data_IF_751830316036
#
_entry.id   IF_751830316036
#
_cell.length_a   1.000
_cell.length_b   1.000
_cell.length_c   1.000
_cell.angle_alpha   90.00
_cell.angle_beta   90.00
_cell.angle_gamma   90.00
#
_symmetry.space_group_name_H-M   'P 1'
#
loop_
_entity.id
_entity.type
_entity.pdbx_description
1 polymer ?
#
# COMPACT_ATOMS: atom_id res chain seq x y z
N UNK A 1 -44.85 -16.73 -4.00
CA UNK A 1 -43.79 -17.20 -2.91
C UNK A 1 -45.04 -17.60 -1.85
N UNK A 2 -44.75 -19.15 -1.93
CA UNK A 2 -45.58 -19.38 -0.48
C UNK A 2 -45.39 -19.15 0.63
N UNK A 3 -45.93 -19.04 2.21
CA UNK A 3 -45.67 -18.71 3.65
C UNK A 3 -44.69 -19.53 3.57
N UNK A 4 -44.23 -20.76 3.10
CA UNK A 4 -43.10 -21.75 3.35
C UNK A 4 -42.20 -21.34 3.37
N UNK A 5 -41.86 -21.18 1.86
CA UNK A 5 -40.39 -20.90 1.33
C UNK A 5 -39.73 -19.04 1.89
N UNK A 6 -40.60 -18.47 2.28
CA UNK A 6 -40.36 -17.38 3.31
C UNK A 6 -39.32 -17.57 4.35
N UNK A 7 -40.53 -18.63 5.29
CA UNK A 7 -40.20 -19.54 6.39
C UNK A 7 -38.67 -19.81 6.43
N UNK A 8 -38.45 -20.50 5.57
CA UNK A 8 -37.08 -21.72 4.97
C UNK A 8 -35.94 -20.30 4.51
N UNK A 9 -36.16 -19.64 4.11
CA UNK A 9 -35.33 -18.52 3.82
C UNK A 9 -34.69 -17.92 4.82
N UNK A 10 -35.88 -17.44 5.33
CA UNK A 10 -35.62 -16.45 6.86
C UNK A 10 -34.72 -17.31 7.78
N UNK A 11 -34.70 -18.81 7.90
CA UNK A 11 -34.14 -19.58 8.91
C UNK A 11 -32.86 -20.11 8.43
N UNK A 12 -32.28 -20.48 7.11
CA UNK A 12 -31.63 -20.27 6.62
C UNK A 12 -30.60 -18.86 6.66
N UNK A 13 -31.16 -17.88 6.19
CA UNK A 13 -30.10 -16.34 6.73
C UNK A 13 -30.11 -16.64 8.09
N UNK A 14 -31.20 -16.83 9.74
CA UNK A 14 -30.59 -16.69 10.30
C UNK A 14 -29.39 -18.14 11.10
N UNK A 15 -29.29 -19.07 10.62
CA UNK A 15 -28.25 -19.91 10.83
C UNK A 15 -26.83 -19.51 10.29
N UNK A 16 -27.07 -18.82 9.08
CA UNK A 16 -26.26 -18.07 8.54
C UNK A 16 -25.52 -16.90 9.31
N UNK A 17 -26.50 -16.08 10.25
CA UNK A 17 -26.39 -15.16 10.77
C UNK A 17 -25.16 -16.05 12.14
N UNK A 18 -26.13 -17.08 12.61
CA UNK A 18 -25.37 -17.73 14.12
C UNK A 18 -24.49 -17.54 13.87
N UNK A 19 -24.02 -18.44 12.66
CA UNK A 19 -22.84 -19.26 11.96
C UNK A 19 -21.59 -18.34 11.88
N UNK A 20 -21.97 -17.55 11.02
CA UNK A 20 -20.77 -16.09 10.82
C UNK A 20 -20.85 -15.36 12.63
N UNK A 21 -21.55 -14.51 13.08
CA UNK A 21 -21.31 -14.75 14.44
C UNK A 21 -20.33 -15.47 15.40
N UNK A 22 -21.02 -16.68 15.58
CA UNK A 22 -20.34 -17.83 15.77
C UNK A 22 -18.91 -18.19 15.67
N UNK A 23 -18.67 -18.07 14.04
CA UNK A 23 -17.18 -17.87 13.66
C UNK A 23 -16.47 -16.44 13.75
N UNK A 24 -17.46 -14.71 13.97
CA UNK A 24 -16.58 -13.75 14.27
C UNK A 24 -16.33 -14.03 16.00
N UNK A 25 -17.29 -14.64 16.75
CA UNK A 25 -16.74 -14.75 18.38
C UNK A 25 -15.78 -15.72 18.45
N UNK A 26 -15.91 -16.88 18.06
CA UNK A 26 -14.61 -17.93 18.02
C UNK A 26 -13.52 -16.96 17.59
N UNK A 27 -13.20 -16.28 16.99
CA UNK A 27 -12.03 -15.65 16.43
C UNK A 27 -11.75 -14.34 17.35
N UNK A 28 -12.73 -13.64 18.09
CA UNK A 28 -12.43 -12.64 18.99
C UNK A 28 -11.86 -12.66 20.54
N UNK A 29 -12.11 -14.32 20.83
CA UNK A 29 -11.61 -14.34 22.13
C UNK A 29 -10.67 -15.29 22.83
N UNK A 30 -9.52 -15.01 21.78
CA UNK A 30 -7.94 -15.33 22.87
C UNK A 30 -7.65 -14.18 23.61
N UNK A 31 -8.03 -14.34 24.71
CA UNK A 31 -7.89 -13.33 25.90
C UNK A 31 -5.49 -12.85 25.91
N UNK A 32 -5.95 -11.43 25.85
CA UNK A 32 -4.56 -10.82 26.40
C UNK A 32 -3.68 -11.50 27.07
N UNK A 33 -4.51 -12.69 27.79
CA UNK A 33 -2.98 -13.13 28.71
C UNK A 33 -3.15 -14.72 28.30
N UNK A 34 -2.89 -15.11 27.19
CA UNK A 34 -2.71 -16.85 26.82
C UNK A 34 -0.92 -16.68 27.18
N UNK A 35 -0.23 -16.06 25.76
CA UNK A 35 1.06 -15.44 25.55
C UNK A 35 2.05 -15.48 27.45
N UNK A 36 1.83 -14.66 27.82
CA UNK A 36 2.85 -13.95 29.12
C UNK A 36 2.70 -15.97 29.87
N UNK A 37 1.56 -16.71 29.89
CA UNK A 37 1.63 -17.85 30.40
C UNK A 37 2.68 -18.98 30.15
N UNK A 38 2.65 -18.92 29.40
CA UNK A 38 3.87 -19.76 28.02
C UNK A 38 5.38 -19.51 29.33
N UNK A 39 5.74 -20.72 29.77
CA UNK A 39 7.25 -20.45 30.24
C UNK A 39 8.29 -20.88 29.36
N UNK A 40 8.31 -21.10 28.23
CA UNK A 40 9.76 -21.49 27.47
C UNK A 40 9.44 -19.80 26.48
N UNK A 41 10.57 -19.26 26.50
CA UNK A 41 11.11 -17.86 25.92
C UNK A 41 10.46 -18.41 24.00
N UNK A 42 11.09 -19.08 23.87
CA UNK A 42 10.93 -18.90 22.66
C UNK A 42 9.84 -19.00 21.83
N UNK A 43 8.75 -20.20 22.96
CA UNK A 43 7.31 -20.44 22.30
C UNK A 43 6.25 -19.13 22.83
N UNK A 44 6.88 -18.31 23.85
CA UNK A 44 6.11 -17.29 24.60
C UNK A 44 6.02 -16.06 23.31
N UNK A 45 7.64 -16.50 22.50
CA UNK A 45 7.90 -14.91 21.59
C UNK A 45 7.17 -15.49 20.39
N UNK A 46 7.18 -16.43 19.81
CA UNK A 46 6.50 -16.67 18.92
C UNK A 46 4.47 -17.07 18.60
N UNK A 47 4.44 -16.88 20.52
CA UNK A 47 2.49 -16.64 20.57
C UNK A 47 2.57 -15.31 20.41
N UNK A 48 3.34 -13.93 20.64
CA UNK A 48 3.69 -12.82 20.94
C UNK A 48 3.42 -12.23 19.04
N UNK A 49 4.36 -12.99 18.60
CA UNK A 49 4.91 -12.74 17.08
C UNK A 49 3.13 -13.42 16.69
N UNK A 50 2.83 -14.11 16.93
CA UNK A 50 1.40 -14.57 15.77
C UNK A 50 0.20 -13.66 16.24
N UNK A 51 0.08 -13.52 17.18
CA UNK A 51 -0.85 -12.56 18.01
C UNK A 51 -0.71 -11.29 17.10
N UNK A 52 0.30 -10.47 17.18
CA UNK A 52 0.67 -9.52 16.73
C UNK A 52 0.26 -9.59 14.99
N UNK A 53 0.79 -10.73 14.46
CA UNK A 53 0.56 -10.95 12.68
C UNK A 53 -0.95 -11.25 12.19
N UNK A 54 -1.74 -11.87 13.13
CA UNK A 54 -2.78 -12.50 13.23
C UNK A 54 -4.04 -11.84 13.54
N UNK A 55 -4.33 -10.98 14.52
CA UNK A 55 -5.32 -10.77 15.64
C UNK A 55 -5.22 -8.83 15.07
N UNK A 56 -3.54 -8.36 15.49
CA UNK A 56 -3.51 -7.04 16.02
C UNK A 56 -2.98 -6.01 14.75
N UNK A 57 -2.56 -6.56 13.51
CA UNK A 57 -2.20 -5.49 12.24
C UNK A 57 -3.34 -4.46 12.53
N UNK A 58 -4.26 -4.44 11.92
CA UNK A 58 -5.28 -3.82 11.82
C UNK A 58 -6.07 -2.68 12.86
N UNK A 59 -6.06 -3.24 14.02
CA UNK A 59 -6.64 -2.32 14.84
C UNK A 59 -5.51 -1.56 16.14
N UNK A 60 -4.92 -2.06 15.97
CA UNK A 60 -4.05 -1.93 17.26
C UNK A 60 -2.23 -0.95 16.94
N UNK A 61 -1.84 -1.82 15.80
CA UNK A 61 -0.46 -1.13 15.78
C UNK A 61 -0.13 -0.22 14.04
N UNK A 62 -1.49 0.08 13.63
CA UNK A 62 -1.23 0.78 12.31
C UNK A 62 -1.00 2.31 12.76
N UNK A 63 -1.17 2.82 14.29
CA UNK A 63 -0.99 4.35 14.45
C UNK A 63 0.37 4.40 15.13
N UNK A 64 1.30 3.13 15.31
CA UNK A 64 2.88 3.48 16.28
C UNK A 64 3.85 2.78 15.67
N UNK A 65 4.97 3.12 15.79
CA UNK A 65 6.39 3.36 15.14
C UNK A 65 7.23 2.24 15.86
N UNK A 66 5.99 1.34 16.88
CA UNK A 66 6.32 0.18 17.18
C UNK A 66 5.22 -0.92 17.83
N UNK A 67 5.08 -1.46 17.49
CA UNK A 67 3.56 -2.60 17.61
C UNK A 67 3.55 -2.67 19.14
N UNK A 68 2.66 -2.45 20.22
CA UNK A 68 3.81 -3.00 21.37
C UNK A 68 3.42 -4.42 21.85
N UNK A 69 2.10 -5.50 21.01
CA UNK A 69 2.38 -6.58 20.79
C UNK A 69 3.87 -6.78 20.56
N UNK A 70 4.30 -6.58 19.93
CA UNK A 70 5.50 -6.71 19.48
C UNK A 70 6.98 -6.37 20.38
N UNK A 71 6.50 -5.32 21.14
CA UNK A 71 7.64 -5.00 21.98
C UNK A 71 7.63 -5.87 23.11
N UNK A 72 6.86 -7.04 23.51
CA UNK A 72 6.88 -8.16 24.62
C UNK A 72 7.40 -9.38 23.88
N UNK A 73 7.99 -9.27 23.00
CA UNK A 73 8.61 -10.49 21.86
C UNK A 73 10.50 -10.08 22.28
N UNK A 74 11.03 -10.97 23.09
CA UNK A 74 12.40 -10.74 23.96
C UNK A 74 13.54 -11.48 22.46
N UNK A 75 13.09 -12.08 22.31
CA UNK A 75 13.95 -12.60 20.14
C UNK A 75 14.05 -11.38 19.53
N UNK A 76 15.35 -10.69 18.81
CA UNK A 76 15.64 -9.26 18.68
C UNK A 76 15.02 -9.77 16.83
N UNK A 77 15.40 -11.21 16.38
CA UNK A 77 14.90 -11.29 14.69
C UNK A 77 13.17 -11.56 14.58
N UNK A 78 12.67 -11.99 15.61
CA UNK A 78 11.15 -12.22 15.67
C UNK A 78 10.43 -11.07 15.74
N UNK A 79 10.68 -10.02 17.13
CA UNK A 79 10.71 -8.81 17.21
C UNK A 79 10.63 -7.95 15.79
N UNK A 80 11.88 -7.92 15.32
CA UNK A 80 11.94 -7.02 14.26
C UNK A 80 11.36 -7.63 12.81
N UNK A 81 11.09 -8.45 12.39
CA UNK A 81 9.93 -8.86 11.65
C UNK A 81 8.60 -8.70 12.14
N UNK A 82 8.55 -8.67 13.11
CA UNK A 82 7.07 -8.24 14.11
C UNK A 82 6.47 -7.34 13.73
N UNK A 83 7.50 -5.88 13.60
CA UNK A 83 7.35 -4.30 13.58
C UNK A 83 7.15 -4.04 12.39
N UNK A 84 7.72 -4.98 11.39
CA UNK A 84 7.76 -4.48 10.39
C UNK A 84 6.52 -4.87 9.17
N UNK A 85 5.88 -5.94 9.82
CA UNK A 85 4.33 -6.49 9.18
C UNK A 85 3.24 -5.26 9.07
N UNK A 86 3.03 -4.18 10.25
CA UNK A 86 2.08 -3.18 10.25
C UNK A 86 2.33 -2.30 8.84
N UNK A 87 3.46 -2.17 9.09
CA UNK A 87 4.29 -1.11 7.53
C UNK A 87 4.43 -1.97 6.22
N UNK A 88 4.01 -3.26 5.92
CA UNK A 88 4.80 -3.65 5.11
C UNK A 88 3.61 -5.47 4.94
N UNK A 89 1.73 -4.73 4.58
CA UNK A 89 1.34 -6.05 4.90
C UNK A 89 1.21 -6.89 3.62
N UNK A 90 1.64 -6.59 2.44
CA UNK A 90 1.56 -7.76 1.67
C UNK A 90 2.63 -8.73 2.15
N UNK A 91 3.61 -8.80 2.73
CA UNK A 91 4.04 -9.11 3.16
C UNK A 91 3.50 -11.12 3.83
N UNK A 92 2.67 -10.39 4.33
CA UNK A 92 1.52 -11.66 4.58
C UNK A 92 1.05 -12.65 3.49
N UNK A 93 1.49 -12.17 1.96
CA UNK A 93 0.96 -13.04 1.08
C UNK A 93 2.08 -14.57 0.89
N UNK A 94 3.55 -14.09 1.24
CA UNK A 94 4.02 -15.27 0.35
C UNK A 94 5.25 -15.08 2.14
N UNK A 95 4.97 -14.49 3.16
CA UNK A 95 5.49 -15.47 4.24
C UNK A 95 5.10 -17.01 4.74
N UNK A 96 5.94 -17.60 5.44
CA UNK A 96 5.84 -18.84 5.81
C UNK A 96 4.65 -18.57 6.77
N UNK A 97 4.53 -17.99 7.25
CA UNK A 97 3.43 -17.48 8.12
C UNK A 97 1.93 -16.90 8.08
N UNK A 98 1.94 -16.85 6.46
CA UNK A 98 0.96 -16.66 6.01
C UNK A 98 0.28 -18.18 5.15
N UNK A 99 0.95 -18.86 5.14
CA UNK A 99 0.79 -20.18 3.70
C UNK A 99 0.26 -21.15 4.97
N UNK A 100 -1.01 -21.67 4.48
CA UNK A 100 -1.60 -22.87 5.19
C UNK A 100 -0.87 -23.97 5.76
N UNK A 101 -1.68 -24.83 6.88
CA UNK A 101 -0.94 -26.02 7.81
C UNK A 101 -0.35 -27.05 6.48
N UNK A 102 -0.05 -27.07 4.95
CA UNK A 102 0.79 -27.95 4.90
C UNK A 102 2.11 -27.47 4.74
N UNK A 103 2.54 -27.50 5.98
CA UNK A 103 3.79 -27.71 5.58
C UNK A 103 5.07 -29.06 5.64
N UNK A 104 5.62 -28.81 4.99
CA UNK A 104 6.25 -30.35 4.81
C UNK A 104 7.86 -30.50 5.03
N UNK A 105 8.53 -29.04 5.53
CA UNK A 105 9.56 -28.72 5.72
C UNK A 105 9.96 -29.02 7.03
N UNK A 106 11.24 -29.25 7.83
CA UNK A 106 11.53 -29.55 8.87
C UNK A 106 12.35 -28.73 9.79
N UNK A 107 12.44 -28.51 10.90
CA UNK A 107 13.47 -27.55 11.64
C UNK A 107 14.82 -28.28 11.39
N UNK A 108 16.06 -27.89 10.89
CA UNK A 108 17.16 -28.08 10.28
C UNK A 108 18.04 -27.67 11.92
N UNK A 109 17.61 -27.05 12.87
CA UNK A 109 18.06 -26.39 14.04
C UNK A 109 17.25 -27.59 15.09
N UNK A 110 18.01 -28.59 15.89
CA UNK A 110 17.06 -29.45 16.62
C UNK A 110 16.26 -29.06 17.84
N UNK A 111 16.75 -28.17 18.43
CA UNK A 111 16.48 -27.42 19.69
C UNK A 111 15.15 -26.79 19.19
N UNK A 112 14.40 -26.71 17.70
CA UNK A 112 13.35 -26.15 17.84
C UNK A 112 11.95 -27.29 16.60
N UNK A 113 12.93 -28.42 17.19
CA UNK A 113 11.79 -29.59 16.67
C UNK A 113 10.78 -29.58 17.33
N UNK A 114 10.54 -29.47 19.14
CA UNK A 114 9.44 -29.83 19.76
C UNK A 114 8.90 -28.95 19.67
N UNK A 115 8.65 -27.52 18.80
CA UNK A 115 7.51 -26.72 18.48
C UNK A 115 6.89 -27.56 17.41
N UNK A 116 5.68 -26.51 17.24
CA UNK A 116 4.25 -27.40 16.28
C UNK A 116 5.07 -26.87 14.92
N UNK A 117 4.81 -27.10 13.80
CA UNK A 117 5.94 -27.01 12.29
C UNK A 117 5.65 -25.79 11.81
N UNK A 118 4.44 -25.10 11.92
CA UNK A 118 4.78 -23.39 11.80
C UNK A 118 5.11 -22.72 12.68
N UNK A 119 5.72 -22.94 14.00
CA UNK A 119 6.11 -22.36 14.61
C UNK A 119 7.60 -22.93 14.96
N UNK A 120 7.83 -24.18 14.55
CA UNK A 120 9.21 -24.46 14.63
C UNK A 120 9.96 -23.86 13.43
N UNK A 121 9.53 -23.23 12.24
CA UNK A 121 9.90 -22.73 11.22
C UNK A 121 11.02 -21.08 12.04
N UNK A 122 9.62 -20.59 12.47
CA UNK A 122 10.31 -19.09 13.67
C UNK A 122 11.32 -19.12 14.21
N UNK A 123 11.30 -20.61 15.15
CA UNK A 123 12.58 -20.34 15.96
C UNK A 123 13.73 -21.05 15.32
N UNK A 124 13.52 -21.64 14.11
CA UNK A 124 14.38 -21.77 13.02
C UNK A 124 15.48 -21.01 12.25
N UNK A 125 14.39 -19.94 11.70
CA UNK A 125 15.47 -18.58 11.53
C UNK A 125 15.33 -17.61 11.77
N UNK A 126 15.13 -16.98 13.47
CA UNK A 126 15.74 -17.00 14.18
C UNK A 126 17.14 -17.44 14.83
N UNK A 127 16.93 -18.75 15.17
CA UNK A 127 18.23 -19.27 15.18
C UNK A 127 19.40 -19.17 14.63
N UNK A 128 18.98 -19.21 12.95
CA UNK A 128 19.73 -19.15 11.57
C UNK A 128 20.58 -17.76 12.18
N UNK A 129 19.68 -16.94 11.94
CA UNK A 129 19.86 -15.20 11.84
C UNK A 129 20.55 -14.91 13.18
N UNK A 130 20.91 -15.54 14.36
CA UNK A 130 21.69 -15.14 15.17
C UNK A 130 22.49 -15.85 15.19
N UNK A 131 23.05 -16.49 14.71
CA UNK A 131 24.40 -16.94 13.91
C UNK A 131 24.86 -15.85 13.02
N UNK A 132 24.22 -15.58 11.71
CA UNK A 132 24.61 -14.04 11.15
C UNK A 132 24.89 -12.74 11.73
N UNK A 133 24.83 -12.77 13.17
CA UNK A 133 25.94 -11.59 14.00
C UNK A 133 27.24 -11.99 13.79
N UNK A 134 27.75 -13.22 14.23
CA UNK A 134 29.00 -12.82 13.81
C UNK A 134 29.47 -13.47 11.96
N UNK A 135 28.56 -13.90 11.49
CA UNK A 135 29.37 -14.79 10.09
C UNK A 135 27.96 -14.79 9.57
N UNK A 136 27.03 -13.44 8.43
CA UNK A 136 26.31 -13.57 7.68
C UNK A 136 26.29 -15.07 6.44
N UNK A 137 27.53 -15.19 6.22
CA UNK A 137 27.59 -15.89 4.93
C UNK A 137 27.36 -17.13 5.20
N UNK A 138 27.85 -17.54 6.73
CA UNK A 138 27.09 -18.91 7.36
C UNK A 138 26.16 -19.04 7.74
N UNK A 139 25.19 -18.15 8.01
CA UNK A 139 23.55 -17.89 8.30
C UNK A 139 22.98 -18.20 6.49
N UNK A 140 23.60 -17.45 5.51
CA UNK A 140 22.81 -18.02 4.39
C UNK A 140 23.22 -19.52 3.91
N UNK A 141 24.30 -19.98 4.19
CA UNK A 141 24.35 -21.44 4.12
C UNK A 141 23.90 -22.09 4.53
N UNK A 142 23.24 -21.58 6.03
CA UNK A 142 22.40 -22.79 6.71
C UNK A 142 20.86 -22.33 6.07
N UNK A 143 20.48 -21.90 5.72
CA UNK A 143 19.15 -21.38 4.88
C UNK A 143 19.36 -22.37 3.62
N UNK A 144 20.53 -22.11 3.03
CA UNK A 144 20.64 -22.85 1.88
C UNK A 144 20.20 -24.68 2.01
N UNK A 145 19.98 -25.06 3.09
CA UNK A 145 19.74 -26.70 3.86
C UNK A 145 18.19 -26.79 3.61
N UNK A 146 17.49 -25.72 3.32
CA UNK A 146 16.18 -26.57 3.48
C UNK A 146 15.55 -26.36 2.10
N UNK A 147 14.66 -27.29 1.34
CA UNK A 147 14.55 -27.94 0.74
C UNK A 147 13.64 -27.15 -0.48
N UNK A 148 12.61 -26.25 0.12
CA UNK A 148 11.89 -25.60 -0.44
C UNK A 148 12.25 -23.77 -0.84
N UNK A 149 12.65 -23.45 -2.02
CA UNK A 149 13.25 -22.19 -2.41
C UNK A 149 12.92 -21.12 -1.31
N UNK A 150 11.22 -20.87 -0.80
CA UNK A 150 10.59 -19.64 0.14
C UNK A 150 10.82 -19.82 0.86
N UNK A 151 11.31 -21.37 1.60
CA UNK A 151 11.96 -21.02 3.11
C UNK A 151 13.72 -21.05 3.44
N UNK A 152 14.14 -21.28 1.93
CA UNK A 152 15.47 -21.24 1.76
C UNK A 152 15.17 -18.96 2.01
N UNK A 153 14.71 -18.87 1.01
CA UNK A 153 15.03 -17.04 0.85
C UNK A 153 14.19 -15.99 2.20
N UNK A 154 12.97 -16.53 2.61
CA UNK A 154 12.96 -16.67 3.96
C UNK A 154 13.66 -16.03 5.31
N UNK A 155 14.77 -17.06 5.38
CA UNK A 155 15.54 -17.60 6.44
C UNK A 155 16.50 -16.59 6.02
N UNK A 156 16.88 -15.85 4.43
CA UNK A 156 17.89 -15.46 4.18
C UNK A 156 17.34 -13.98 4.54
N UNK A 157 15.99 -14.25 4.80
CA UNK A 157 15.70 -12.45 4.63
C UNK A 157 15.47 -12.08 6.35
N UNK A 158 15.69 -13.07 7.35
CA UNK A 158 16.03 -12.79 8.87
C UNK A 158 17.27 -12.90 9.00
N UNK A 159 17.99 -13.23 8.41
CA UNK A 159 19.41 -13.40 8.55
C UNK A 159 19.92 -11.78 8.50
N UNK A 160 19.53 -11.23 7.20
CA UNK A 160 19.71 -9.48 6.85
C UNK A 160 19.25 -9.02 7.77
N UNK A 161 18.34 -8.94 8.85
CA UNK A 161 18.23 -8.19 9.95
C UNK A 161 19.66 -7.55 10.64
N UNK A 162 20.72 -8.67 10.85
CA UNK A 162 21.73 -8.05 11.16
C UNK A 162 22.36 -7.18 10.16
N UNK A 163 22.68 -7.19 8.89
CA UNK A 163 23.08 -6.16 8.04
C UNK A 163 22.24 -4.62 8.46
N UNK A 164 20.45 -4.77 8.13
CA UNK A 164 19.82 -3.95 8.13
C UNK A 164 19.86 -2.82 9.31
N UNK A 165 20.06 -3.51 10.42
CA UNK A 165 20.47 -3.17 12.12
C UNK A 165 22.29 -2.03 11.83
N UNK A 166 22.56 -2.60 11.51
CA UNK A 166 24.00 -1.81 11.00
C UNK A 166 24.31 -0.54 10.22
N UNK A 167 23.09 -0.41 9.12
CA UNK A 167 22.94 0.39 8.51
C UNK A 167 22.74 1.83 9.24
N UNK A 168 22.10 1.98 10.48
CA UNK A 168 22.23 3.08 11.61
C UNK A 168 23.82 3.35 12.19
N UNK A 169 24.70 2.21 11.78
CA UNK A 169 25.80 2.43 12.67
C UNK A 169 27.56 2.53 11.45
N UNK A 170 27.13 1.76 10.37
CA UNK A 170 28.11 1.65 9.04
C UNK A 170 27.58 2.34 7.96
N UNK A 171 26.48 3.13 7.53
CA UNK A 171 25.69 3.20 6.36
C UNK A 171 26.40 2.97 5.37
N UNK A 172 27.33 3.79 5.12
CA UNK A 172 28.46 3.86 4.05
C UNK A 172 29.64 1.95 3.90
N UNK A 173 29.33 1.61 4.73
CA UNK A 173 30.25 0.26 4.64
C UNK A 173 28.72 -0.48 4.20
N UNK A 174 27.76 -0.68 4.11
CA UNK A 174 26.50 -1.00 3.98
C UNK A 174 26.44 -1.10 2.91
N UNK A 175 25.67 0.14 2.22
CA UNK A 175 25.47 0.58 1.08
C UNK A 175 26.33 -0.28 -0.19
N UNK A 176 27.48 -0.05 0.08
CA UNK A 176 28.60 -0.91 -0.85
C UNK A 176 28.85 -2.26 -0.66
N UNK A 177 27.75 -3.05 0.26
CA UNK A 177 28.08 -4.47 -0.15
C UNK A 177 26.59 -5.17 0.84
N UNK A 178 25.49 -4.33 1.04
CA UNK A 178 23.90 -5.33 1.09
C UNK A 178 23.81 -6.07 -0.67
N UNK A 179 23.96 -5.27 -1.68
CA UNK A 179 23.78 -5.68 -3.01
C UNK A 179 23.66 -7.40 -3.55
N UNK A 180 24.77 -7.69 -3.35
CA UNK A 180 25.16 -9.03 -3.61
C UNK A 180 24.43 -9.90 -2.65
N UNK A 181 23.37 -9.49 -1.40
CA UNK A 181 22.93 -10.72 -0.82
C UNK A 181 21.56 -10.46 -1.38
N UNK A 182 21.26 -9.05 -1.81
CA UNK A 182 19.83 -9.07 -2.15
C UNK A 182 19.71 -9.68 -3.17
N UNK A 183 20.64 -9.92 -4.32
CA UNK A 183 20.34 -10.48 -5.81
C UNK A 183 20.90 -12.06 -5.30
N UNK A 184 21.05 -12.46 -4.42
CA UNK A 184 21.28 -14.22 -3.96
C UNK A 184 19.74 -14.77 -4.04
N UNK A 185 18.61 -13.71 -4.18
CA UNK A 185 17.22 -14.57 -3.21
C UNK A 185 16.85 -14.68 -4.59
N UNK A 186 16.19 -16.24 -4.91
CA UNK A 186 15.51 -16.63 -6.34
C UNK A 186 14.38 -15.67 -6.22
N UNK A 187 13.26 -15.88 -5.49
CA UNK A 187 11.79 -15.71 -4.83
C UNK A 187 11.66 -13.77 -5.44
N UNK A 188 11.04 -13.61 -6.09
CA UNK A 188 11.18 -12.65 -6.57
C UNK A 188 10.51 -11.40 -5.58
N UNK A 189 9.72 -12.09 -5.13
CA UNK A 189 8.95 -11.24 -3.65
C UNK A 189 10.03 -11.12 -3.16
N UNK A 190 10.70 -11.98 -1.94
CA UNK A 190 11.79 -11.93 -1.22
C UNK A 190 13.00 -10.85 -1.68
N UNK A 191 13.35 -10.77 -2.95
CA UNK A 191 14.22 -9.96 -3.70
C UNK A 191 13.91 -8.66 -3.87
N UNK A 192 12.07 -8.36 -3.83
CA UNK A 192 11.63 -7.30 -3.73
C UNK A 192 11.92 -6.72 -2.25
N UNK A 193 11.56 -7.23 -1.44
CA UNK A 193 11.50 -7.11 -0.21
C UNK A 193 12.99 -6.67 0.50
N UNK A 194 14.02 -7.52 0.01
CA UNK A 194 15.18 -7.39 0.55
C UNK A 194 15.79 -5.73 -0.11
N UNK A 195 15.70 -5.69 -1.32
CA UNK A 195 15.85 -4.10 -1.60
C UNK A 195 14.98 -3.04 -0.94
N UNK A 196 13.75 -3.48 -0.63
CA UNK A 196 12.60 -2.39 0.38
C UNK A 196 13.34 -1.77 1.36
N UNK A 197 13.87 -3.63 2.31
CA UNK A 197 14.72 -3.14 3.70
C UNK A 197 15.76 -2.42 3.42
N UNK A 198 16.48 -2.48 2.90
CA UNK A 198 17.46 -1.26 3.19
C UNK A 198 17.30 0.27 2.71
N UNK A 199 16.12 -0.09 1.07
CA UNK A 199 15.39 1.96 1.42
C UNK A 199 14.97 2.46 2.42
N UNK A 200 14.08 1.23 3.41
CA UNK A 200 13.42 2.16 4.28
C UNK A 200 15.29 2.17 5.32
N UNK A 201 15.78 1.63 5.91
CA UNK A 201 16.88 1.62 6.96
C UNK A 201 17.73 2.73 6.22
N UNK A 202 18.34 3.14 4.82
CA UNK A 202 18.73 4.38 4.77
C UNK A 202 17.82 5.62 5.08
N UNK A 203 16.84 5.55 4.66
CA UNK A 203 16.00 6.71 4.65
C UNK A 203 15.92 7.07 6.36
N UNK A 204 15.59 5.66 6.69
CA UNK A 204 15.10 6.46 8.71
C UNK A 204 16.64 6.77 9.00
N UNK A 205 17.93 7.35 8.41
CA UNK A 205 18.78 7.99 8.83
C UNK A 205 18.73 9.37 9.11
N UNK A 206 19.38 10.04 10.10
CA UNK A 206 19.15 11.58 10.39
C UNK A 206 20.00 12.50 9.22
N UNK A 207 21.13 11.88 8.52
CA UNK A 207 21.77 12.55 6.77
C UNK A 207 21.17 11.27 5.91
N UNK A 208 19.87 11.22 5.73
CA UNK A 208 19.55 10.37 4.67
C UNK A 208 19.36 11.21 3.49
N UNK A 209 19.94 12.44 2.92
CA UNK A 209 20.27 13.40 1.98
C UNK A 209 21.69 12.94 1.34
N UNK A 210 22.60 12.44 1.93
CA UNK A 210 23.73 11.83 1.87
C UNK A 210 23.67 10.40 0.78
N UNK A 211 22.50 10.00 0.93
CA UNK A 211 22.09 8.29 0.88
C UNK A 211 21.18 8.09 -0.26
N UNK A 212 20.09 9.16 -0.84
CA UNK A 212 19.31 9.00 -1.92
C UNK A 212 19.50 8.69 -3.24
N UNK A 213 20.43 9.02 -3.58
CA UNK A 213 20.69 8.24 -5.08
C UNK A 213 20.90 6.50 -4.44
N UNK A 214 21.24 6.59 -3.15
CA UNK A 214 21.53 4.59 -2.34
C UNK A 214 19.68 4.56 -2.56
N UNK A 215 18.98 4.99 -1.67
CA UNK A 215 17.43 4.79 -1.48
C UNK A 215 16.37 4.92 -3.03
N UNK A 216 17.26 5.80 -3.74
CA UNK A 216 16.38 5.37 -5.46
C UNK A 216 17.08 3.87 -5.96
N UNK A 217 18.56 4.06 -5.84
CA UNK A 217 18.93 2.50 -6.28
C UNK A 217 18.10 1.02 -5.94
N UNK A 218 18.21 0.90 -4.39
CA UNK A 218 17.06 0.15 -3.69
C UNK A 218 15.58 -0.07 -4.08
N UNK A 219 14.87 1.40 -4.31
CA UNK A 219 13.90 1.01 -4.42
C UNK A 219 13.32 1.07 -5.95
N UNK A 220 14.43 1.54 -6.72
CA UNK A 220 14.34 0.51 -8.02
C UNK A 220 14.23 -0.77 -8.72
N UNK A 221 15.63 -1.50 -7.48
CA UNK A 221 15.75 -2.93 -8.05
C UNK A 221 14.37 -3.50 -6.91
N UNK A 222 14.07 -3.12 -6.35
CA UNK A 222 12.47 -3.61 -6.01
C UNK A 222 11.36 -3.82 -6.87
N UNK A 223 11.51 -2.54 -7.06
CA UNK A 223 10.09 -2.57 -7.99
C UNK A 223 10.84 -3.29 -9.09
N UNK A 224 11.52 -2.97 -9.75
CA UNK A 224 11.87 -4.38 -10.89
C UNK A 224 11.82 -5.57 -11.31
N UNK A 225 12.19 -6.17 -9.57
CA UNK A 225 11.75 -7.18 -8.68
C UNK A 225 10.32 -7.55 -8.88
N UNK A 226 9.38 -6.83 -7.80
CA UNK A 226 8.22 -7.00 -8.44
C UNK A 226 7.89 -5.20 -7.15
N UNK A 227 6.54 -4.83 -7.97
CA UNK A 227 6.19 -3.50 -7.51
C UNK A 227 5.45 -3.27 -6.29
N UNK A 228 5.85 -3.04 -4.90
CA UNK A 228 5.04 -3.18 -4.08
C UNK A 228 5.10 -1.55 -3.63
N UNK A 229 5.29 -0.44 -4.33
CA UNK A 229 5.65 0.93 -4.47
C UNK A 229 6.64 1.74 -3.83
N UNK A 230 7.33 1.08 -3.96
CA UNK A 230 8.80 1.51 -2.73
C UNK A 230 8.85 3.25 -2.62
N UNK A 231 9.18 3.36 -4.10
CA UNK A 231 9.49 5.04 -4.24
C UNK A 231 8.21 5.64 -3.08
N UNK A 232 6.93 5.51 -3.50
CA UNK A 232 5.74 5.95 -2.22
C UNK A 232 5.98 5.99 -1.12
N UNK A 233 6.19 4.40 -0.62
CA UNK A 233 6.88 4.21 1.10
C UNK A 233 7.84 5.15 1.42
N UNK A 234 9.06 5.25 0.61
CA UNK A 234 10.52 6.05 1.36
C UNK A 234 10.08 7.34 1.36
N UNK A 235 8.95 7.57 0.69
CA UNK A 235 9.12 9.84 0.54
C UNK A 235 8.12 9.92 1.59
N UNK A 236 7.17 8.76 2.49
CA UNK A 236 7.45 9.31 3.82
C UNK A 236 7.76 8.76 4.59
N UNK A 237 9.26 8.63 4.40
CA UNK A 237 10.54 8.03 5.47
C UNK A 237 11.24 9.24 5.73
N UNK A 238 10.90 10.05 4.61
CA UNK A 238 12.20 11.19 4.00
C UNK A 238 11.95 12.30 4.86
N UNK A 239 12.61 13.23 5.44
CA UNK A 239 12.20 15.00 5.52
C UNK A 239 11.16 15.49 4.74
N UNK A 240 10.34 16.35 4.75
CA UNK A 240 9.50 16.81 3.69
C UNK A 240 10.94 17.65 2.66
N UNK A 241 11.33 18.13 3.26
CA UNK A 241 12.19 18.78 2.31
C UNK A 241 13.03 17.71 1.05
N UNK A 242 13.63 16.97 1.41
CA UNK A 242 14.64 15.55 0.60
C UNK A 242 13.42 15.33 -0.31
N UNK A 243 12.44 15.14 0.14
CA UNK A 243 11.42 14.16 -1.48
C UNK A 243 11.42 14.90 -2.36
N UNK A 244 11.03 16.18 -2.69
CA UNK A 244 11.27 16.92 -4.25
C UNK A 244 12.43 16.23 -5.00
N UNK A 245 13.48 16.42 -4.07
CA UNK A 245 15.03 16.13 -4.98
C UNK A 245 14.79 14.05 -5.18
N UNK A 246 14.77 13.68 -4.20
CA UNK A 246 14.14 11.99 -4.55
C UNK A 246 13.18 11.73 -5.68
N UNK A 247 11.92 12.37 -5.40
CA UNK A 247 10.97 12.14 -6.71
C UNK A 247 11.57 12.77 -7.72
N UNK A 248 12.46 13.77 -8.09
CA UNK A 248 12.67 14.09 -8.97
C UNK A 248 13.95 12.78 -10.44
N UNK A 249 14.07 12.26 -9.15
CA UNK A 249 15.22 10.96 -9.37
C UNK A 249 14.25 9.83 -10.52
N UNK A 250 13.00 9.76 -9.75
CA UNK A 250 12.67 8.59 -9.58
C UNK A 250 11.93 8.31 -11.23
N UNK A 251 11.93 7.33 -11.95
CA UNK A 251 11.20 7.40 -13.12
C UNK A 251 10.09 8.14 -13.35
N UNK A 252 9.19 8.63 -14.47
CA UNK A 252 7.95 9.47 -15.20
C UNK A 252 6.79 8.15 -14.17
N UNK A 253 6.85 7.11 -14.61
CA UNK A 253 5.67 5.81 -14.03
C UNK A 253 5.37 5.97 -12.57
N UNK A 254 6.59 5.90 -11.66
CA UNK A 254 6.38 6.81 -10.15
C UNK A 254 6.67 7.51 -9.85
N UNK A 255 6.81 8.52 -10.87
CA UNK A 255 7.26 9.82 -10.18
C UNK A 255 6.21 10.70 -9.45
N UNK A 256 4.76 10.47 -9.90
CA UNK A 256 3.86 10.78 -9.98
C UNK A 256 3.04 10.67 -8.16
N UNK A 257 2.92 9.17 -8.58
CA UNK A 257 2.45 8.81 -6.67
C UNK A 257 3.83 9.21 -5.69
N UNK A 258 4.96 9.34 -5.78
CA UNK A 258 5.65 9.75 -4.86
C UNK A 258 5.62 11.44 -4.67
N UNK A 259 5.23 11.86 -5.37
CA UNK A 259 4.56 13.62 -5.15
C UNK A 259 3.03 13.74 -4.62
N UNK A 260 2.49 12.95 -4.79
CA UNK A 260 1.44 12.81 -4.01
C UNK A 260 1.49 12.47 -2.35
N UNK A 261 2.57 11.79 -2.37
CA UNK A 261 2.86 11.08 -0.63
C UNK A 261 3.82 12.74 -0.36
N UNK A 262 4.52 13.83 -1.11
CA UNK A 262 5.07 15.00 -0.41
C UNK A 262 3.88 15.88 -0.54
N UNK A 263 3.12 15.96 -1.27
CA UNK A 263 2.25 16.66 -1.21
C UNK A 263 0.91 16.55 0.12
N UNK A 264 0.40 15.22 0.52
CA UNK A 264 0.41 14.59 1.77
C UNK A 264 0.81 15.18 3.03
N UNK A 265 2.17 14.99 3.30
CA UNK A 265 3.06 15.61 4.32
C UNK A 265 2.82 17.13 4.13
N UNK A 266 2.92 17.62 3.30
CA UNK A 266 2.62 19.16 3.23
C UNK A 266 1.11 19.51 3.86
N UNK A 267 0.43 18.97 3.82
CA UNK A 267 -1.17 19.10 3.97
C UNK A 267 -1.19 18.73 5.89
N UNK A 268 -0.51 17.48 6.09
CA UNK A 268 0.02 17.23 7.51
C UNK A 268 0.77 18.30 8.34
N UNK A 269 1.93 18.63 7.56
CA UNK A 269 2.41 19.57 8.73
C UNK A 269 1.98 20.91 9.10
N UNK A 270 1.60 21.35 8.32
CA UNK A 270 0.93 22.84 7.98
C UNK A 270 -0.57 22.44 8.04
N UNK A 271 -1.24 22.06 8.60
CA UNK A 271 -2.45 22.47 9.68
C UNK A 271 -3.39 23.50 9.67
N UNK A 272 -1.87 24.22 9.64
CA UNK A 272 -2.26 25.84 9.62
C UNK A 272 -2.19 26.75 8.78
N UNK A 273 -1.17 26.43 8.07
CA UNK A 273 -0.74 27.08 6.56
C UNK A 273 -0.58 26.20 5.19
N UNK A 274 -1.68 26.01 4.81
CA UNK A 274 -2.10 25.19 3.73
C UNK A 274 -1.00 26.00 2.60
N UNK A 275 -1.06 27.02 2.58
CA UNK A 275 -0.65 28.66 1.61
C UNK A 275 1.16 27.88 1.25
N UNK A 276 1.79 27.51 2.14
CA UNK A 276 3.20 26.81 1.77
C UNK A 276 3.19 25.44 1.22
N UNK A 277 2.25 24.47 1.74
CA UNK A 277 1.90 23.63 0.66
C UNK A 277 1.64 23.83 -0.80
N UNK A 278 0.81 24.94 -1.04
CA UNK A 278 0.39 25.02 -2.32
C UNK A 278 1.49 25.91 -3.11
N UNK A 279 2.14 26.84 -2.16
CA UNK A 279 3.42 27.18 -3.23
C UNK A 279 4.28 26.25 -3.32
N UNK A 280 4.63 25.27 -2.82
CA UNK A 280 5.91 24.13 -2.87
C UNK A 280 5.33 23.17 -3.89
N UNK A 281 3.94 22.79 -3.85
CA UNK A 281 3.50 22.13 -4.96
C UNK A 281 3.63 22.82 -6.51
N UNK A 282 3.51 24.01 -6.25
CA UNK A 282 2.80 24.85 -7.90
C UNK A 282 4.10 24.90 -8.77
N UNK A 283 5.71 24.90 -7.45
CA UNK A 283 7.06 25.05 -8.07
C UNK A 283 7.31 23.64 -8.70
N UNK A 284 6.87 22.64 -8.43
CA UNK A 284 7.11 21.39 -8.96
C UNK A 284 7.00 21.51 -10.71
N UNK A 285 8.02 20.81 -11.53
CA UNK A 285 8.48 21.08 -12.70
C UNK A 285 7.42 20.89 -13.51
N UNK A 286 6.97 19.97 -13.41
CA UNK A 286 5.74 19.23 -14.44
C UNK A 286 4.66 18.91 -14.00
N UNK A 287 3.63 18.98 -14.80
CA UNK A 287 2.29 18.71 -14.31
C UNK A 287 1.50 17.97 -13.81
N UNK A 288 2.15 16.46 -14.26
CA UNK A 288 1.43 15.21 -13.02
C UNK A 288 2.12 15.41 -11.56
N UNK A 289 3.17 15.96 -11.06
CA UNK A 289 3.69 16.02 -10.08
C UNK A 289 3.13 17.48 -9.65
N UNK A 290 2.82 18.49 -10.24
CA UNK A 290 2.26 19.63 -9.53
C UNK A 290 0.26 19.28 -9.14
N UNK A 291 -0.06 17.97 -9.67
CA UNK A 291 -1.18 17.77 -9.98
C UNK A 291 -1.40 16.68 -8.59
N UNK A 292 -0.30 15.83 -8.51
CA UNK A 292 -0.31 15.11 -7.69
C UNK A 292 -0.11 15.44 -6.15
N UNK A 293 0.85 16.13 -6.23
CA UNK A 293 1.10 16.94 -5.04
C UNK A 293 0.09 17.84 -4.73
N UNK A 294 -1.23 18.60 -5.40
CA UNK A 294 -2.00 19.38 -5.07
C UNK A 294 -3.30 18.35 -4.57
N UNK A 295 -3.27 16.90 -5.36
CA UNK A 295 -4.24 15.76 -4.87
C UNK A 295 -3.88 15.60 -2.93
N UNK A 296 -2.81 15.11 -2.57
CA UNK A 296 -2.09 14.68 -1.89
C UNK A 296 -2.33 16.02 -0.81
N UNK A 297 -1.90 17.29 -0.89
CA UNK A 297 -2.38 18.16 -0.23
C UNK A 297 -3.42 18.14 0.12
N UNK A 298 -4.57 18.21 -0.50
CA UNK A 298 -5.77 18.24 0.13
C UNK A 298 -6.52 17.62 0.65
N UNK A 299 -5.86 16.14 0.43
CA UNK A 299 -6.35 14.50 1.73
C UNK A 299 -6.35 15.32 3.40
N UNK A 300 -5.73 16.12 3.49
CA UNK A 300 -5.28 16.36 4.90
C UNK A 300 -6.51 18.03 5.02
N UNK A 301 -6.99 18.25 4.27
CA UNK A 301 -8.43 18.75 4.33
C UNK A 301 -9.24 18.47 5.31
N UNK A 302 -9.59 18.84 5.89
CA UNK A 302 -10.72 18.66 7.22
C UNK A 302 -11.73 19.64 7.74
N UNK A 303 -12.79 20.19 6.75
CA UNK A 303 -13.93 20.55 7.75
C UNK A 303 -15.42 19.80 7.62
N UNK A 304 -15.50 19.77 8.76
CA UNK A 304 -17.04 19.06 9.00
C UNK A 304 -18.32 19.30 7.80
N UNK A 305 -18.30 20.46 6.86
CA UNK A 305 -18.98 20.59 5.68
C UNK A 305 -18.18 20.98 4.69
N UNK A 306 -18.52 19.77 3.89
CA UNK A 306 -17.98 19.51 2.48
C UNK A 306 -17.63 20.40 1.52
N UNK A 307 -18.65 21.53 1.79
CA UNK A 307 -18.96 22.73 0.41
C UNK A 307 -18.21 23.36 1.25
N UNK A 308 -17.88 23.98 2.12
CA UNK A 308 -17.03 24.86 3.22
C UNK A 308 -15.67 24.99 2.79
N UNK A 309 -15.07 23.20 2.63
CA UNK A 309 -13.98 22.70 2.46
C UNK A 309 -13.68 22.46 1.01
N UNK A 310 -14.64 22.30 -0.06
CA UNK A 310 -14.68 22.53 -1.17
C UNK A 310 -13.98 24.43 -1.72
N UNK A 311 -14.99 25.21 -1.12
CA UNK A 311 -14.64 26.87 -1.75
C UNK A 311 -13.54 27.30 -1.00
N UNK A 312 -13.13 26.96 0.53
CA UNK A 312 -11.93 27.30 0.68
C UNK A 312 -10.90 26.92 -0.12
N UNK A 313 -10.92 25.43 -0.67
CA UNK A 313 -9.83 24.85 -1.71
C UNK A 313 -9.98 25.46 -2.77
N UNK A 314 -10.74 25.65 -3.11
CA UNK A 314 -11.04 26.67 -4.84
C UNK A 314 -10.48 28.38 -4.27
N UNK A 315 -10.73 28.63 -3.21
CA UNK A 315 -10.35 29.79 -2.93
C UNK A 315 -8.30 29.88 -3.51
N UNK A 316 -7.26 28.65 -2.76
CA UNK A 316 -6.26 28.40 -2.81
C UNK A 316 -5.77 28.30 -4.23
N UNK A 317 -6.47 27.45 -4.68
CA UNK A 317 -6.03 27.06 -6.52
C UNK A 317 -6.30 28.78 -7.28
N UNK A 318 -7.32 29.25 -6.76
CA UNK A 318 -7.38 30.59 -7.25
C UNK A 318 -6.40 31.65 -7.74
N UNK A 319 -5.55 31.48 -6.44
CA UNK A 319 -4.50 32.42 -6.42
C UNK A 319 -3.46 31.71 -6.66
N UNK A 320 -2.92 30.58 -7.18
CA UNK A 320 -1.81 30.20 -8.00
C UNK A 320 -1.84 30.68 -9.32
N UNK A 321 -0.27 31.19 -9.93
CA UNK A 321 0.06 30.52 -11.32
C UNK A 321 -0.69 30.10 -12.09
N UNK A 322 -0.69 30.91 -13.43
CA UNK A 322 -2.20 30.30 -14.26
C UNK A 322 -1.45 28.71 -14.61
N UNK A 323 -0.14 28.56 -15.06
CA UNK A 323 0.52 26.87 -15.30
C UNK A 323 -0.20 25.95 -14.46
N UNK A 324 -0.64 26.40 -13.25
CA UNK A 324 -0.20 25.56 -11.99
C UNK A 324 -2.16 25.55 -11.66
N UNK A 325 -2.79 26.37 -12.00
CA UNK A 325 -4.49 26.22 -11.90
C UNK A 325 -5.08 24.92 -12.01
N UNK A 326 -4.95 24.40 -13.21
CA UNK A 326 -5.35 23.53 -14.12
C UNK A 326 -4.81 22.20 -13.48
N UNK A 327 -3.85 22.23 -13.16
CA UNK A 327 -3.26 20.99 -12.36
C UNK A 327 -3.75 21.06 -10.76
N UNK A 328 -3.89 22.09 -10.11
CA UNK A 328 -4.55 22.42 -8.82
C UNK A 328 -5.66 22.20 -8.59
N UNK A 329 -6.97 22.48 -9.40
CA UNK A 329 -8.09 22.15 -9.54
C UNK A 329 -8.05 20.92 -9.94
N UNK A 330 -7.66 20.14 -10.58
CA UNK A 330 -7.58 18.92 -11.14
C UNK A 330 -7.12 17.72 -9.49
N UNK A 331 -5.84 18.02 -9.18
CA UNK A 331 -5.93 17.45 -8.08
C UNK A 331 -6.69 17.68 -7.26
N UNK A 332 -7.55 18.69 -6.64
CA UNK A 332 -8.23 19.15 -5.68
C UNK A 332 -9.75 18.51 -6.20
N UNK A 333 -10.31 17.73 -7.36
CA UNK A 333 -10.97 16.48 -7.46
C UNK A 333 -10.37 15.29 -7.34
N UNK A 334 -9.75 14.78 -7.43
CA UNK A 334 -9.12 13.53 -7.02
C UNK A 334 -9.36 13.55 -5.64
N UNK A 335 -8.89 14.44 -4.70
CA UNK A 335 -8.16 13.98 -3.42
C UNK A 335 -9.99 14.49 -2.56
N UNK A 336 -10.63 15.10 -3.62
CA UNK A 336 -11.96 14.82 -3.30
C UNK A 336 -12.67 13.40 -3.52
N UNK A 337 -12.49 12.84 -4.81
CA UNK A 337 -13.08 11.65 -4.91
C UNK A 337 -12.55 10.35 -4.17
N UNK A 338 -10.85 10.69 -3.77
CA UNK A 338 -10.76 9.91 -2.65
C UNK A 338 -11.15 9.56 -0.88
N UNK A 339 -11.11 11.22 -0.73
CA UNK A 339 -11.93 11.24 1.12
C UNK A 339 -13.28 10.94 1.21
N UNK A 340 -14.06 11.15 -0.07
CA UNK A 340 -15.29 11.29 0.20
C UNK A 340 -15.83 10.17 -0.53
N UNK A 341 -14.97 9.03 -1.16
CA UNK A 341 -15.84 7.81 -2.21
C UNK A 341 -17.31 7.46 -1.67
N UNK A 342 -17.29 7.04 -0.06
CA UNK A 342 -18.15 6.61 0.17
C UNK A 342 -19.50 7.51 0.14
N UNK A 343 -19.65 8.79 0.42
CA UNK A 343 -20.46 10.06 0.19
C UNK A 343 -20.66 10.43 -1.16
N UNK A 344 -19.94 9.90 -2.18
CA UNK A 344 -20.14 10.08 -3.32
C UNK A 344 -20.66 8.96 -4.43
N UNK A 345 -21.38 7.88 -3.64
CA UNK A 345 -21.89 7.07 -4.65
C UNK A 345 -22.89 7.44 -5.22
N UNK A 346 -23.10 8.65 -4.82
CA UNK A 346 -24.58 9.63 -5.14
C UNK A 346 -24.10 10.78 -6.49
N UNK A 347 -24.87 10.58 -7.72
CA UNK A 347 -24.61 11.82 -8.83
C UNK A 347 -24.72 12.94 -8.15
N UNK A 348 -25.97 13.04 -7.89
CA UNK A 348 -26.24 14.34 -7.36
C UNK A 348 -25.16 15.03 -6.45
N UNK A 349 -24.58 14.38 -5.52
CA UNK A 349 -23.05 14.99 -4.34
C UNK A 349 -22.18 15.32 -5.38
N UNK A 350 -22.20 14.54 -6.51
CA UNK A 350 -20.69 14.91 -7.75
C UNK A 350 -21.23 16.27 -8.16
N UNK A 351 -22.38 16.25 -8.61
CA UNK A 351 -22.70 17.61 -9.36
C UNK A 351 -22.51 18.25 -8.26
N UNK A 352 -23.38 18.72 -7.27
CA UNK A 352 -23.21 19.38 -6.52
C UNK A 352 -21.90 20.18 -5.65
N UNK A 353 -20.97 19.01 -5.22
CA UNK A 353 -19.42 19.62 -5.66
C UNK A 353 -18.63 20.57 -6.30
N UNK A 354 -18.83 19.46 -7.57
CA UNK A 354 -18.59 20.21 -9.09
C UNK A 354 -19.25 21.37 -9.55
N UNK A 355 -20.39 21.57 -9.35
CA UNK A 355 -20.80 23.16 -9.48
C UNK A 355 -19.70 24.20 -8.90
N UNK A 356 -19.74 24.09 -7.81
CA UNK A 356 -19.03 25.15 -6.72
C UNK A 356 -17.87 25.51 -7.98
N UNK A 357 -17.20 24.52 -8.55
CA UNK A 357 -15.75 24.61 -9.17
C UNK A 357 -16.01 26.26 -10.58
N UNK A 358 -15.45 26.87 -10.38
CA UNK A 358 -15.34 28.16 -11.49
C UNK A 358 -15.65 26.93 -13.06
N UNK A 359 -16.59 27.71 -13.95
CA UNK A 359 -16.61 26.95 -15.47
C UNK A 359 -16.12 26.62 -15.85
N UNK A 360 -15.10 27.12 -15.80
CA UNK A 360 -13.74 26.66 -16.83
C UNK A 360 -12.88 25.22 -16.31
N UNK A 361 -12.84 24.64 -14.84
CA UNK A 361 -12.57 23.54 -14.20
C UNK A 361 -13.25 22.95 -13.88
N UNK A 362 -14.44 22.64 -13.87
CA UNK A 362 -15.45 21.78 -13.57
C UNK A 362 -15.10 20.46 -14.13
N UNK A 363 -14.90 20.42 -15.24
CA UNK A 363 -14.72 19.04 -16.22
C UNK A 363 -13.12 18.62 -15.46
N UNK A 364 -12.02 19.23 -14.89
CA UNK A 364 -11.44 18.86 -14.37
C UNK A 364 -11.43 18.59 -12.84
N UNK A 365 -12.51 19.49 -12.09
CA UNK A 365 -13.36 18.26 -10.96
C UNK A 365 -13.62 16.78 -11.52
N UNK A 366 -14.65 17.03 -12.35
CA UNK A 366 -15.53 15.56 -12.73
C UNK A 366 -13.86 14.46 -13.00
N UNK A 367 -13.44 15.02 -14.32
CA UNK A 367 -12.42 13.99 -14.39
C UNK A 367 -11.51 13.42 -12.91
N UNK A 368 -10.92 14.18 -12.36
CA UNK A 368 -10.65 14.07 -10.86
C UNK A 368 -11.06 13.21 -10.14
N UNK A 369 -12.28 13.54 -10.13
CA UNK A 369 -13.61 12.67 -8.80
C UNK A 369 -13.94 11.16 -9.59
N UNK A 370 -13.76 11.16 -10.83
CA UNK A 370 -14.00 9.49 -11.52
C UNK A 370 -12.60 8.95 -11.40
N UNK A 371 -11.60 9.67 -11.62
CA UNK A 371 -10.52 8.70 -11.78
C UNK A 371 -10.40 7.91 -10.21
N UNK A 372 -10.87 8.94 -8.97
CA UNK A 372 -10.77 8.01 -7.85
C UNK A 372 -11.90 7.13 -6.95
N UNK A 373 -12.90 8.09 -7.52
CA UNK A 373 -14.58 7.28 -7.15
C UNK A 373 -14.27 5.43 -8.23
N UNK A 374 -13.32 5.34 -9.16
CA UNK A 374 -13.51 3.72 -9.62
C UNK A 374 -13.20 2.88 -8.37
N UNK A 375 -12.18 3.70 -7.84
CA UNK A 375 -11.44 2.28 -6.61
C UNK A 375 -12.30 1.56 -5.83
N UNK A 376 -13.20 2.14 -5.93
CA UNK A 376 -14.62 2.40 -4.98
C UNK A 376 -15.26 1.31 -5.39
N UNK A 377 -15.43 1.27 -6.48
CA UNK A 377 -16.03 0.08 -7.53
C UNK A 377 -15.28 -1.11 -7.89
N UNK A 378 -14.09 -0.96 -6.94
CA UNK A 378 -13.46 -2.25 -7.40
C UNK A 378 -14.02 -3.77 -7.70
N UNK A 379 -14.25 -4.62 -8.77
CA UNK A 379 -14.69 -5.20 -9.12
C UNK A 379 -16.50 -5.22 -8.89
N UNK A 380 -17.17 -4.60 -8.65
CA UNK A 380 -18.70 -3.49 -9.00
C UNK A 380 -18.55 -3.07 -9.88
N UNK A 381 -18.30 -3.53 -11.45
CA UNK A 381 -18.61 -3.01 -12.66
C UNK A 381 -19.95 -2.42 -13.11
N UNK A 382 -21.20 -2.91 -12.23
CA UNK A 382 -22.29 -2.51 -12.41
C UNK A 382 -22.65 -1.16 -11.91
N UNK A 383 -22.38 -1.40 -10.81
CA UNK A 383 -22.21 0.55 -10.01
C UNK A 383 -21.95 1.00 -10.90
N UNK A 384 -20.65 1.05 -11.14
CA UNK A 384 -19.51 2.02 -11.89
C UNK A 384 -20.83 2.33 -13.18
N UNK A 385 -21.32 1.37 -13.76
CA UNK A 385 -21.86 1.67 -15.21
C UNK A 385 -23.24 2.49 -14.63
N UNK A 386 -24.13 2.08 -13.94
CA UNK A 386 -25.15 2.72 -13.09
C UNK A 386 -24.49 4.49 -13.26
N UNK A 387 -23.76 4.47 -12.19
CA UNK A 387 -22.89 6.22 -11.71
C UNK A 387 -23.04 6.49 -13.57
N UNK A 388 -21.95 6.03 -13.81
CA UNK A 388 -21.90 6.70 -15.38
C UNK A 388 -23.34 7.26 -16.19
N UNK A 389 -24.11 6.29 -15.80
CA UNK A 389 -24.93 6.54 -16.82
C UNK A 389 -26.35 7.71 -16.18
N UNK A 390 -26.13 7.57 -14.97
CA UNK A 390 -26.94 9.08 -14.41
C UNK A 390 -25.98 10.19 -14.51
N UNK A 391 -24.95 10.30 -14.95
CA UNK A 391 -24.51 11.65 -14.57
C UNK A 391 -25.17 12.82 -15.95
N UNK A 392 -24.64 13.87 -16.04
CA UNK A 392 -24.90 14.51 -16.81
C UNK A 392 -24.34 14.14 -18.34
N UNK A 393 -25.12 14.56 -19.27
CA UNK A 393 -24.57 14.43 -20.93
C UNK A 393 -23.33 14.62 -20.85
N UNK A 394 -22.98 15.88 -20.69
CA UNK A 394 -21.95 16.24 -21.06
C UNK A 394 -20.39 15.87 -19.93
N UNK A 395 -20.68 15.35 -18.88
CA UNK A 395 -19.79 14.34 -17.96
C UNK A 395 -19.88 12.72 -18.31
N UNK A 396 -20.73 12.22 -19.15
CA UNK A 396 -20.15 10.65 -19.29
C UNK A 396 -19.14 10.27 -20.09
N UNK A 397 -18.50 11.12 -20.78
CA UNK A 397 -17.69 10.79 -21.68
C UNK A 397 -16.26 10.60 -20.63
N UNK A 398 -15.81 11.92 -19.84
CA UNK A 398 -15.33 11.48 -18.22
C UNK A 398 -15.44 10.72 -17.61
N UNK A 399 -16.47 9.87 -17.45
CA UNK A 399 -16.95 8.61 -16.24
C UNK A 399 -16.29 7.44 -17.35
N UNK A 400 -17.05 7.48 -18.65
CA UNK A 400 -16.86 6.29 -19.13
C UNK A 400 -15.38 6.17 -19.36
N UNK A 401 -14.76 7.33 -19.76
CA UNK A 401 -13.20 7.27 -19.34
C UNK A 401 -12.25 6.87 -18.74
N UNK A 402 -12.59 7.16 -17.69
CA UNK A 402 -12.25 6.33 -16.37
C UNK A 402 -12.82 5.09 -16.14
N UNK A 403 -13.68 5.13 -15.87
CA UNK A 403 -14.05 3.38 -16.20
C UNK A 403 -13.29 2.50 -16.88
N UNK A 404 -12.95 3.19 -18.57
CA UNK A 404 -11.79 1.99 -19.58
C UNK A 404 -10.53 2.13 -18.52
N UNK A 405 -10.08 3.23 -17.75
CA UNK A 405 -8.55 3.26 -17.21
C UNK A 405 -8.82 1.89 -16.12
N UNK A 406 -9.79 2.05 -15.08
CA UNK A 406 -9.99 0.98 -14.23
C UNK A 406 -9.98 -0.37 -14.89
N UNK A 407 -10.77 -0.87 -16.01
CA UNK A 407 -10.49 -2.24 -16.08
C UNK A 407 -9.23 -2.40 -16.58
N UNK A 408 -8.43 -1.44 -17.11
CA UNK A 408 -7.09 -2.12 -17.23
C UNK A 408 -6.16 -2.25 -16.00
N UNK A 409 -6.61 -1.09 -15.24
CA UNK A 409 -5.78 -1.22 -13.95
C UNK A 409 -6.41 -3.19 -13.02
N UNK A 410 -7.63 -3.50 -13.18
CA UNK A 410 -8.12 -4.44 -12.51
C UNK A 410 -7.87 -5.75 -13.37
N UNK A 411 -7.10 -5.99 -14.64
CA UNK A 411 -7.04 -6.22 -15.73
C UNK A 411 -5.38 -7.20 -14.93
N UNK A 412 -4.42 -6.42 -13.98
CA UNK A 412 -3.69 -7.26 -13.84
C UNK A 412 -3.57 -8.33 -12.95
N UNK A 413 -2.53 -9.41 -13.41
CA UNK A 413 -2.86 -10.61 -13.11
C UNK A 413 -4.42 -11.15 -14.01
N UNK A 414 -5.17 -10.80 -14.76
CA UNK A 414 -5.92 -11.10 -15.32
C UNK A 414 -5.83 -11.44 -17.13
N UNK A 415 -7.09 -11.72 -17.59
CA UNK A 415 -6.93 -11.87 -19.29
C UNK A 415 -7.40 -10.18 -19.68
N UNK A 416 -5.73 -9.95 -19.86
CA UNK A 416 -6.16 -8.31 -20.82
C UNK A 416 -7.21 -8.12 -21.87
N UNK A 417 -7.52 -8.76 -22.86
CA UNK A 417 -8.32 -9.11 -23.76
C UNK A 417 -9.61 -9.11 -23.23
N UNK A 418 -10.21 -10.33 -22.05
CA UNK A 418 -11.23 -9.99 -21.65
C UNK A 418 -12.15 -8.78 -20.55
N UNK A 419 -10.79 -8.32 -19.80
CA UNK A 419 -11.02 -6.86 -19.54
C UNK A 419 -11.55 -5.64 -20.15
N UNK A 420 -10.84 -5.54 -21.48
CA UNK A 420 -11.14 -4.71 -22.68
C UNK A 420 -12.34 -5.07 -23.29
N UNK A 421 -12.74 -5.96 -23.40
CA UNK A 421 -14.42 -6.77 -24.23
C UNK A 421 -15.57 -5.81 -23.21
N UNK A 422 -15.19 -5.63 -21.94
CA UNK A 422 -15.87 -5.07 -20.46
C UNK A 422 -16.58 -4.05 -21.29
N UNK A 423 -15.10 -2.87 -21.79
CA UNK A 423 -15.72 -1.62 -22.80
C UNK A 423 -17.41 -2.06 -23.20
N UNK A 424 -17.44 -3.21 -24.40
CA UNK A 424 -19.05 -3.07 -25.35
C UNK A 424 -20.08 -3.10 -24.48
N UNK A 425 -19.99 -3.56 -23.04
CA UNK A 425 -21.01 -3.13 -21.89
C UNK A 425 -21.82 -1.99 -21.79
N UNK A 426 -21.07 -0.94 -22.44
CA UNK A 426 -21.08 1.19 -22.15
C UNK A 426 -22.20 0.70 -22.85
N UNK A 427 -23.02 2.09 -23.25
CA UNK A 427 -23.32 2.81 -24.23
C UNK A 427 -22.88 3.06 -25.62
N UNK A 428 -23.37 2.67 -26.84
CA UNK A 428 -22.72 2.73 -27.75
C UNK A 428 -21.76 3.70 -28.39
N UNK A 429 -22.51 5.06 -27.90
CA UNK A 429 -21.78 6.19 -27.76
C UNK A 429 -20.70 6.72 -26.96
N UNK A 430 -20.82 5.83 -26.06
CA UNK A 430 -19.82 6.20 -24.86
C UNK A 430 -18.19 4.80 -25.43
N UNK A 431 -18.50 3.61 -26.04
CA UNK A 431 -17.82 2.60 -26.13
C UNK A 431 -16.39 3.65 -26.50
N UNK A 432 -16.22 4.13 -27.44
CA UNK A 432 -14.98 4.80 -27.61
C UNK A 432 -13.77 5.44 -26.63
N UNK A 433 -14.96 6.33 -25.72
CA UNK A 433 -14.72 6.77 -24.40
C UNK A 433 -13.98 5.83 -22.99
N UNK A 434 -14.14 4.45 -23.45
CA UNK A 434 -14.00 3.74 -22.42
C UNK A 434 -12.51 2.92 -23.03
N UNK A 435 -12.17 2.82 -24.18
CA UNK A 435 -11.28 2.06 -24.95
C UNK A 435 -10.21 2.90 -24.83
N UNK A 436 -10.67 4.22 -25.28
CA UNK A 436 -9.29 5.26 -25.14
C UNK A 436 -9.16 5.11 -23.54
N UNK A 437 -9.14 5.18 -22.54
CA UNK A 437 -9.36 5.44 -21.37
C UNK A 437 -8.03 4.04 -21.12
N UNK A 438 -9.01 2.67 -21.60
CA UNK A 438 -8.51 1.43 -21.43
C UNK A 438 -7.11 1.33 -21.97
N UNK A 439 -6.66 2.18 -22.93
CA UNK A 439 -5.48 2.06 -23.24
C UNK A 439 -4.58 3.26 -23.23
N UNK A 440 -5.13 3.87 -22.72
CA UNK A 440 -4.43 5.48 -21.79
C UNK A 440 -3.25 4.58 -20.74
N UNK A 441 -3.74 3.34 -20.61
CA UNK A 441 -2.60 2.84 -19.26
C UNK A 441 -2.19 1.47 -20.08
N UNK A 442 -2.88 0.50 -21.35
CA UNK A 442 -1.78 -0.37 -22.00
C UNK A 442 -0.81 -0.26 -22.32
N UNK A 443 -0.65 0.94 -22.64
CA UNK A 443 0.82 1.25 -23.73
C UNK A 443 1.55 1.45 -22.34
N UNK A 444 1.49 1.62 -21.37
CA UNK A 444 2.86 1.51 -20.45
C UNK A 444 3.25 0.28 -19.76
N UNK A 445 2.59 -0.78 -20.02
CA UNK A 445 2.50 -2.23 -19.37
C UNK A 445 3.07 -3.16 -20.38
N UNK A 446 2.91 -2.76 -21.88
CA UNK A 446 3.27 -3.76 -23.22
C UNK A 446 4.89 -3.54 -23.49
N UNK A 447 5.58 -2.79 -22.75
CA UNK A 447 6.99 -2.61 -22.38
C UNK A 447 7.61 -3.35 -21.73
N UNK A 448 7.23 -4.13 -20.53
CA UNK A 448 7.71 -5.06 -19.98
C UNK A 448 7.62 -6.61 -20.63
#
# INVERSE_FOLDING_TARGET
MQKRELILICTFFLIILVLSISIFNNFSDKKKGDCYSIKNQIEQDICFFNDAVIYNIYDNCRSFKECPTCSSIEDPYLKYMCNRFPYRPHMFAFTTTGISEKIEETSIIPECNHLRKKDNMLCTYSSIAKIGKSNLTQSFLLCNKFNNENFVDECKFFSLFNLAKEVKFEPNKISKNYKPYCESFSNFFWKSECYFLFADEFSFLENNDEFIDEIYYACNESTNSHDFQCFDHVAHNLPIQAIPKFCNQVSVEHQCLCQETYGFLLGMSNSNNFNNGMINCSNLLNNCSRYSCFAGLFLNLNDSNLINEVEFAISLCKEQKEDAKIDCFSGLGTSFGDKNSIQLEDPDKINDVCNIFPNEYRDSCYTGMFFRLVNYYKDDLQGMLDLCNEMPINQKSSCYNALGRNLAWWSFGRNFKEEEEKCNLVPEEQIKHCIIGFNVKSKWEQKV
#
